data_IF_647118858706
#
_entry.id   IF_647118858706
#
_cell.length_a   1.000
_cell.length_b   1.000
_cell.length_c   1.000
_cell.angle_alpha   90.00
_cell.angle_beta   90.00
_cell.angle_gamma   90.00
#
_symmetry.space_group_name_H-M   'P 1'
#
loop_
_entity.id
_entity.type
_entity.pdbx_description
1 polymer ?
#
# COMPACT_ATOMS: atom_id res chain seq x y z
N UNK A 1 8.84 68.60 49.44
CA UNK A 1 7.50 67.84 50.07
C UNK A 1 7.45 66.72 49.67
N UNK A 2 7.12 65.54 50.58
CA UNK A 2 7.85 64.34 50.67
C UNK A 2 6.45 63.71 50.65
N UNK A 3 6.11 62.41 50.02
CA UNK A 3 5.41 61.57 50.51
C UNK A 3 6.18 60.32 50.00
N UNK A 4 6.59 60.07 50.63
CA UNK A 4 6.82 58.24 51.41
C UNK A 4 6.73 56.97 50.20
N UNK A 5 7.60 56.36 49.99
CA UNK A 5 7.26 55.15 50.65
C UNK A 5 6.38 53.81 51.18
N UNK A 6 6.19 52.80 50.58
CA UNK A 6 6.52 51.61 51.47
C UNK A 6 6.28 50.12 50.32
N UNK A 7 7.90 49.86 51.19
CA UNK A 7 8.34 47.97 50.85
C UNK A 7 7.42 47.30 51.93
N UNK A 8 7.40 46.20 51.46
CA UNK A 8 6.93 44.77 51.90
C UNK A 8 6.26 43.93 50.85
N UNK A 9 6.72 42.31 50.84
CA UNK A 9 7.66 41.67 51.24
C UNK A 9 7.66 40.00 50.55
N UNK A 10 8.60 39.51 50.36
CA UNK A 10 8.14 38.23 49.92
C UNK A 10 8.21 37.32 51.57
N UNK A 11 7.80 35.99 51.32
CA UNK A 11 7.81 34.92 52.06
C UNK A 11 8.25 33.56 51.31
N UNK A 12 9.32 33.27 52.03
CA UNK A 12 9.87 31.88 51.55
C UNK A 12 9.13 30.77 52.13
N UNK A 13 8.88 29.29 50.69
CA UNK A 13 8.96 28.01 51.45
C UNK A 13 8.18 27.32 52.26
N UNK A 14 7.37 26.68 51.46
CA UNK A 14 7.00 25.25 51.77
C UNK A 14 6.16 24.43 51.01
N UNK A 15 7.09 23.30 50.37
CA UNK A 15 6.82 21.69 49.67
C UNK A 15 6.00 21.31 51.34
N UNK A 16 5.27 20.25 51.14
CA UNK A 16 5.21 18.90 50.15
C UNK A 16 3.95 18.44 50.04
N UNK A 17 3.91 17.76 48.36
CA UNK A 17 3.67 15.96 48.29
C UNK A 17 3.43 15.85 47.07
N UNK A 18 4.03 14.70 47.00
CA UNK A 18 4.53 13.90 45.48
C UNK A 18 3.01 13.35 45.41
N UNK A 19 2.69 12.94 44.09
CA UNK A 19 1.69 12.49 43.70
C UNK A 19 2.08 11.87 42.33
N UNK A 20 3.25 10.85 41.91
CA UNK A 20 3.40 10.41 40.59
C UNK A 20 2.18 9.35 40.15
N UNK A 21 1.80 9.68 39.13
CA UNK A 21 1.27 8.94 37.97
C UNK A 21 2.10 7.99 37.05
N UNK A 22 1.94 7.06 37.33
CA UNK A 22 2.65 5.66 37.21
C UNK A 22 2.48 5.39 35.40
N UNK A 23 4.20 5.36 34.48
CA UNK A 23 4.54 4.83 33.06
C UNK A 23 4.15 2.83 33.95
N UNK A 24 3.76 1.63 33.42
CA UNK A 24 3.98 0.67 33.25
C UNK A 24 5.30 -0.26 32.59
N UNK A 25 6.00 -0.21 33.38
CA UNK A 25 7.06 -0.60 33.06
C UNK A 25 7.48 -2.16 33.89
N UNK A 26 6.99 -3.04 33.22
CA UNK A 26 7.37 -4.50 33.80
C UNK A 26 7.83 -5.29 32.76
N UNK A 27 9.25 -4.94 33.33
CA UNK A 27 9.97 -6.26 32.86
C UNK A 27 10.12 -7.75 33.79
N UNK A 28 9.16 -8.86 32.77
CA UNK A 28 9.14 -10.16 33.42
C UNK A 28 10.18 -11.21 32.81
N UNK A 29 10.58 -11.77 33.90
CA UNK A 29 12.16 -12.22 33.89
C UNK A 29 12.03 -13.76 33.29
N UNK A 30 12.69 -13.95 31.98
CA UNK A 30 12.79 -14.87 31.41
C UNK A 30 13.56 -16.03 32.28
N UNK A 31 12.83 -17.40 32.89
CA UNK A 31 13.05 -18.22 33.24
C UNK A 31 12.97 -19.56 32.64
N UNK A 32 14.14 -20.50 32.02
CA UNK A 32 14.11 -21.13 31.68
C UNK A 32 13.59 -22.71 32.25
N UNK A 33 12.16 -23.11 31.73
CA UNK A 33 12.44 -24.81 32.13
C UNK A 33 12.00 -25.38 30.91
N UNK A 34 12.96 -26.27 30.42
CA UNK A 34 12.37 -27.97 30.26
C UNK A 34 11.81 -27.90 28.91
N UNK A 35 12.50 -28.94 28.06
CA UNK A 35 11.95 -29.75 26.99
C UNK A 35 10.92 -30.69 27.35
N UNK A 36 10.07 -30.59 26.51
CA UNK A 36 8.94 -31.44 26.06
C UNK A 36 9.42 -32.26 24.51
N UNK A 37 10.26 -33.72 24.56
CA UNK A 37 10.31 -34.07 23.86
C UNK A 37 8.85 -35.17 22.90
N UNK A 38 8.83 -34.53 21.59
CA UNK A 38 8.05 -35.35 21.13
C UNK A 38 7.99 -36.93 21.74
N UNK A 39 7.43 -37.64 21.71
CA UNK A 39 7.76 -39.27 21.64
C UNK A 39 6.93 -39.46 20.47
N UNK A 40 8.09 -40.83 19.73
CA UNK A 40 7.76 -41.48 18.40
C UNK A 40 7.22 -42.47 19.34
N UNK A 41 5.76 -42.75 19.34
CA UNK A 41 5.32 -44.44 19.40
C UNK A 41 4.34 -45.05 18.15
N UNK A 42 5.75 -45.90 17.89
CA UNK A 42 4.90 -46.89 16.49
C UNK A 42 3.92 -47.75 17.08
N UNK A 43 2.46 -47.61 16.83
CA UNK A 43 1.98 -48.88 16.84
C UNK A 43 1.61 -49.51 15.36
N UNK A 44 1.95 -50.77 15.16
CA UNK A 44 2.19 -51.57 14.43
C UNK A 44 0.61 -52.32 14.30
N UNK A 45 0.10 -52.45 12.97
CA UNK A 45 -0.53 -53.65 12.39
C UNK A 45 -2.32 -53.71 12.66
N UNK A 46 -2.94 -53.17 11.31
CA UNK A 46 -3.91 -54.06 10.79
C UNK A 46 -4.72 -53.57 9.53
N UNK A 47 -4.72 -54.57 8.47
CA UNK A 47 -5.29 -54.11 7.34
C UNK A 47 -6.61 -54.15 7.43
N UNK A 48 -7.46 -53.20 7.03
CA UNK A 48 -8.69 -52.88 6.63
C UNK A 48 -8.69 -52.28 5.23
N UNK A 49 -9.74 -53.06 4.22
CA UNK A 49 -10.32 -52.09 2.99
C UNK A 49 -11.24 -51.19 3.57
N UNK A 50 -10.85 -50.19 3.68
CA UNK A 50 -11.83 -49.01 3.15
C UNK A 50 -12.13 -48.48 1.69
N UNK A 51 -13.50 -48.88 1.74
CA UNK A 51 -14.05 -48.95 0.23
C UNK A 51 -14.05 -47.29 -0.02
N UNK A 52 -13.66 -46.96 -1.21
CA UNK A 52 -14.20 -45.73 -1.59
C UNK A 52 -15.12 -45.74 -1.71
N UNK A 53 -15.68 -44.13 -0.77
CA UNK A 53 -16.96 -43.35 -0.78
C UNK A 53 -16.98 -42.23 -2.54
N UNK A 54 -17.27 -43.23 -3.51
CA UNK A 54 -17.46 -41.65 -4.51
C UNK A 54 -18.15 -40.35 -3.87
N UNK A 55 -17.45 -39.52 -3.78
CA UNK A 55 -17.55 -38.24 -3.73
C UNK A 55 -18.43 -37.67 -4.51
N UNK A 56 -19.87 -37.81 -4.26
CA UNK A 56 -21.34 -37.10 -5.35
C UNK A 56 -20.71 -36.02 -5.22
N UNK A 57 -20.40 -35.16 -6.55
CA UNK A 57 -20.10 -33.88 -6.67
C UNK A 57 -21.16 -32.89 -6.26
N UNK A 58 -20.37 -32.08 -4.56
CA UNK A 58 -21.45 -31.33 -4.07
C UNK A 58 -21.69 -29.97 -5.34
N UNK A 59 -22.56 -30.09 -6.17
CA UNK A 59 -22.92 -29.11 -6.54
C UNK A 59 -22.61 -28.14 -6.25
N UNK A 60 -21.76 -26.98 -6.73
CA UNK A 60 -21.42 -25.95 -6.85
C UNK A 60 -22.71 -25.19 -6.82
N UNK A 61 -23.16 -24.65 -5.41
CA UNK A 61 -24.54 -24.11 -5.29
C UNK A 61 -24.13 -22.80 -5.36
N UNK A 62 -24.43 -22.31 -6.81
CA UNK A 62 -24.02 -21.42 -7.04
C UNK A 62 -24.22 -20.27 -6.54
N UNK A 63 -23.28 -19.73 -6.05
CA UNK A 63 -23.09 -18.28 -5.68
C UNK A 63 -24.46 -17.34 -6.28
N UNK A 64 -25.52 -17.27 -6.13
CA UNK A 64 -26.01 -16.41 -7.13
C UNK A 64 -25.40 -15.16 -7.13
N UNK A 65 -24.99 -15.17 -9.12
CA UNK A 65 -24.70 -14.19 -9.50
C UNK A 65 -25.69 -13.01 -9.22
N UNK A 66 -25.76 -12.25 -7.41
CA UNK A 66 -26.24 -10.72 -7.22
C UNK A 66 -25.26 -9.75 -7.73
N UNK A 67 -25.32 -9.06 -8.61
CA UNK A 67 -24.69 -7.95 -9.42
C UNK A 67 -23.82 -7.27 -8.14
N UNK A 68 -23.15 -7.44 -8.39
CA UNK A 68 -21.88 -6.62 -6.95
C UNK A 68 -21.59 -5.25 -8.26
N UNK A 69 -22.16 -4.41 -7.18
CA UNK A 69 -22.07 -2.87 -7.37
C UNK A 69 -21.11 -2.34 -6.19
N UNK A 70 -20.46 -1.08 -6.54
CA UNK A 70 -19.57 -0.53 -5.48
C UNK A 70 -20.68 0.27 -5.00
N UNK A 71 -20.34 0.35 -3.71
CA UNK A 71 -21.97 1.36 -2.73
C UNK A 71 -20.89 2.27 -1.87
N UNK A 72 -19.59 2.09 -2.13
CA UNK A 72 -18.75 2.83 -1.38
C UNK A 72 -18.73 4.62 -1.77
N UNK A 73 -18.91 4.70 -2.72
CA UNK A 73 -19.10 6.53 -2.84
C UNK A 73 -17.50 7.36 -3.00
N UNK A 74 -16.62 6.23 -3.25
CA UNK A 74 -15.54 6.70 -3.01
C UNK A 74 -15.10 7.08 -4.39
N UNK A 75 -15.46 6.65 -5.45
CA UNK A 75 -15.43 6.98 -6.95
C UNK A 75 -15.99 8.01 -8.19
N UNK A 76 -16.43 8.85 -6.86
CA UNK A 76 -17.35 10.13 -7.11
C UNK A 76 -16.54 11.26 -7.36
N UNK A 77 -17.24 12.27 -8.36
CA UNK A 77 -16.70 13.85 -8.25
C UNK A 77 -16.36 14.79 -7.07
N UNK A 78 -17.79 14.11 -6.31
CA UNK A 78 -17.76 14.83 -4.88
C UNK A 78 -16.49 14.11 -3.99
N UNK A 79 -15.97 13.08 -4.39
CA UNK A 79 -15.65 12.48 -3.38
C UNK A 79 -13.68 13.00 -3.55
N UNK A 80 -13.60 13.76 -4.48
CA UNK A 80 -12.13 13.90 -4.99
C UNK A 80 -11.45 14.16 -4.25
N UNK A 81 -12.17 15.66 -3.70
CA UNK A 81 -11.14 16.38 -2.58
C UNK A 81 -10.62 15.78 -1.37
N UNK A 82 -11.27 14.63 -0.75
CA UNK A 82 -11.25 14.07 0.21
C UNK A 82 -10.23 12.87 0.18
N UNK A 83 -10.21 11.88 -0.91
CA UNK A 83 -9.08 10.97 -1.67
C UNK A 83 -8.03 11.30 -2.02
N UNK A 84 -7.79 12.96 -2.56
CA UNK A 84 -6.99 12.89 -2.97
C UNK A 84 -5.89 13.46 -1.70
N UNK A 85 -6.41 13.99 -0.23
CA UNK A 85 -5.63 14.13 0.68
C UNK A 85 -5.36 12.92 1.43
N UNK A 86 -6.32 12.03 1.23
CA UNK A 86 -5.68 10.31 1.86
C UNK A 86 -4.97 10.16 1.43
N UNK A 87 -4.67 9.99 -0.51
CA UNK A 87 -3.49 9.51 -1.31
C UNK A 87 -2.41 10.21 -0.47
N UNK A 88 -2.63 11.61 -0.88
CA UNK A 88 -1.17 13.10 -0.20
C UNK A 88 -1.13 11.99 1.17
N UNK A 89 -1.62 12.14 1.93
CA UNK A 89 -0.95 11.43 3.51
C UNK A 89 -0.41 9.86 3.26
N UNK A 90 -0.88 9.01 2.29
CA UNK A 90 -1.04 7.91 1.80
C UNK A 90 1.20 7.43 1.38
N UNK A 91 1.25 8.48 0.86
CA UNK A 91 2.51 8.59 -0.36
C UNK A 91 3.84 8.81 1.06
N UNK A 92 3.00 10.26 1.92
CA UNK A 92 4.21 11.14 2.54
C UNK A 92 4.43 9.65 3.90
N UNK A 93 3.32 8.75 4.60
CA UNK A 93 4.09 7.60 4.63
C UNK A 93 4.50 7.12 4.44
N UNK A 94 4.69 6.12 3.25
CA UNK A 94 4.76 5.77 2.45
C UNK A 94 6.69 6.14 2.21
N UNK A 95 7.25 7.16 2.21
CA UNK A 95 8.20 7.63 1.52
C UNK A 95 8.68 7.73 2.86
N UNK A 96 7.87 7.93 4.30
CA UNK A 96 8.77 8.04 5.63
C UNK A 96 9.43 6.70 5.98
N UNK A 97 8.40 6.05 5.55
CA UNK A 97 8.87 4.29 6.50
C UNK A 97 10.03 3.92 5.13
N UNK A 98 10.28 3.85 3.78
CA UNK A 98 11.16 4.07 2.83
C UNK A 98 12.52 4.47 3.45
N UNK A 99 12.34 5.72 3.75
CA UNK A 99 13.17 6.53 4.56
C UNK A 99 14.32 5.86 5.65
N UNK A 100 13.61 5.40 6.12
CA UNK A 100 14.20 4.78 7.33
C UNK A 100 15.16 3.66 6.63
N UNK A 101 15.45 3.35 5.89
CA UNK A 101 16.24 2.21 4.99
C UNK A 101 17.55 2.88 4.17
N UNK A 102 18.82 2.64 4.24
CA UNK A 102 19.44 2.87 3.35
C UNK A 102 19.17 2.94 1.92
N UNK A 103 19.90 3.01 0.43
CA UNK A 103 19.64 2.98 -1.07
C UNK A 103 20.11 1.05 -1.02
N UNK A 104 20.47 0.50 -0.59
CA UNK A 104 20.38 -0.72 -0.51
C UNK A 104 20.56 -1.42 -2.08
N UNK A 105 21.71 -0.81 -2.89
CA UNK A 105 22.00 -1.42 -4.18
C UNK A 105 21.24 -2.57 -4.89
N UNK A 106 21.80 -3.31 -3.25
CA UNK A 106 21.30 -5.15 -4.06
C UNK A 106 19.92 -5.24 -4.33
N UNK A 107 19.07 -4.44 -3.56
CA UNK A 107 17.63 -4.76 -3.71
C UNK A 107 17.17 -4.26 -4.87
N UNK A 108 17.75 -4.31 -6.24
CA UNK A 108 17.75 -2.89 -7.67
C UNK A 108 18.59 -4.03 -8.49
N UNK A 109 19.09 -5.00 -8.29
CA UNK A 109 20.47 -5.52 -9.06
C UNK A 109 19.32 -6.99 -9.23
N UNK A 110 19.63 -7.56 -10.54
CA UNK A 110 19.48 -8.07 -10.67
C UNK A 110 19.85 -9.75 -10.06
N UNK A 111 21.26 -9.78 -10.39
CA UNK A 111 22.08 -10.99 -10.48
C UNK A 111 22.59 -11.62 -8.62
N UNK A 112 22.13 -10.48 -7.65
CA UNK A 112 22.10 -10.59 -6.31
C UNK A 112 21.29 -12.07 -5.50
N UNK A 113 20.02 -11.59 -6.08
CA UNK A 113 18.94 -12.58 -5.42
C UNK A 113 18.16 -13.13 -6.14
N UNK A 114 18.18 -14.79 -6.17
CA UNK A 114 17.77 -15.95 -6.82
C UNK A 114 17.13 -16.34 -5.97
N UNK A 115 15.76 -16.12 -7.11
CA UNK A 115 14.32 -16.89 -6.11
C UNK A 115 13.92 -17.87 -7.71
N UNK A 116 13.39 -18.98 -7.51
CA UNK A 116 13.48 -20.33 -8.01
C UNK A 116 12.33 -19.81 -9.29
N UNK A 117 12.42 -19.96 -10.19
CA UNK A 117 11.53 -19.66 -11.41
C UNK A 117 11.62 -18.19 -11.62
N UNK A 118 12.07 -17.49 -11.30
CA UNK A 118 12.35 -15.77 -11.34
C UNK A 118 13.67 -15.11 -11.82
N UNK A 119 13.59 -13.94 -12.77
CA UNK A 119 14.75 -13.82 -13.46
C UNK A 119 14.37 -11.99 -13.07
N UNK A 120 15.46 -11.65 -12.52
CA UNK A 120 14.60 -10.08 -12.14
C UNK A 120 15.26 -9.44 -10.82
N UNK A 121 15.16 -8.09 -10.70
CA UNK A 121 16.03 -7.85 -9.23
C UNK A 121 14.72 -8.19 -7.93
N UNK A 122 15.03 -8.12 -6.50
CA UNK A 122 14.28 -7.83 -5.97
C UNK A 122 12.79 -7.46 -5.62
N UNK A 123 13.07 -6.19 -5.81
CA UNK A 123 11.64 -5.33 -6.07
C UNK A 123 10.89 -5.70 -6.84
N UNK A 124 11.44 -5.88 -8.60
CA UNK A 124 10.65 -6.62 -9.47
C UNK A 124 9.82 -7.84 -9.16
N UNK A 125 10.61 -8.68 -8.13
CA UNK A 125 9.89 -10.11 -7.76
C UNK A 125 8.66 -9.36 -6.65
N UNK A 126 9.19 -8.71 -5.94
CA UNK A 126 8.06 -8.19 -4.78
C UNK A 126 6.81 -7.39 -5.26
N UNK A 127 7.03 -6.58 -6.48
CA UNK A 127 5.88 -6.25 -6.79
C UNK A 127 4.88 -6.76 -7.73
N UNK A 128 5.84 -7.72 -8.88
CA UNK A 128 4.63 -8.96 -9.34
C UNK A 128 4.20 -9.72 -8.74
N UNK A 129 4.70 -10.50 -7.42
CA UNK A 129 4.23 -11.23 -6.81
C UNK A 129 3.06 -10.54 -6.21
N UNK A 130 2.97 -9.59 -5.51
CA UNK A 130 2.10 -8.65 -4.90
C UNK A 130 0.89 -8.07 -5.95
N UNK A 131 1.33 -7.71 -7.16
CA UNK A 131 0.35 -7.58 -8.49
C UNK A 131 -0.40 -8.53 -8.66
N UNK A 132 -0.14 -9.86 -8.83
CA UNK A 132 -0.90 -11.45 -8.79
C UNK A 132 -1.65 -11.63 -7.51
N UNK A 133 -1.25 -11.50 -6.10
CA UNK A 133 -2.18 -11.55 -5.11
C UNK A 133 -3.40 -10.65 -5.19
N UNK A 134 -2.73 -9.29 -5.72
CA UNK A 134 -4.22 -8.47 -5.60
C UNK A 134 -5.18 -8.68 -7.00
N UNK A 135 -4.69 -9.07 -8.19
CA UNK A 135 -4.76 -8.95 -9.22
C UNK A 135 -6.29 -10.23 -9.20
N UNK A 136 -5.99 -11.49 -8.41
CA UNK A 136 -6.79 -12.72 -7.73
C UNK A 136 -8.30 -12.16 -7.14
N UNK A 137 -7.85 -10.90 -6.36
CA UNK A 137 -9.20 -10.70 -5.93
C UNK A 137 -9.76 -9.22 -6.48
N UNK A 138 -9.49 -9.14 -7.96
CA UNK A 138 -9.90 -7.83 -9.17
C UNK A 138 -9.36 -6.68 -8.79
N UNK A 139 -8.64 -6.38 -8.05
CA UNK A 139 -7.88 -5.01 -7.49
C UNK A 139 -7.66 -4.01 -8.90
N UNK A 140 -7.13 -4.65 -9.98
CA UNK A 140 -6.91 -3.92 -11.10
C UNK A 140 -7.84 -3.86 -12.47
N UNK A 141 -9.15 -4.57 -11.80
CA UNK A 141 -10.29 -3.91 -12.32
C UNK A 141 -10.98 -2.48 -11.98
N UNK A 142 -10.41 -2.03 -10.70
CA UNK A 142 -10.97 -0.65 -10.33
C UNK A 142 -10.42 0.50 -11.50
N UNK A 143 -11.23 1.43 -11.81
CA UNK A 143 -10.38 2.43 -12.65
C UNK A 143 -9.60 3.22 -12.16
N UNK A 144 -9.70 3.36 -10.82
CA UNK A 144 -8.65 4.11 -10.19
C UNK A 144 -7.32 2.86 -9.74
N UNK A 145 -6.68 2.21 -9.98
CA UNK A 145 -6.09 1.21 -9.84
C UNK A 145 -5.26 0.53 -11.10
N UNK A 146 -3.71 0.75 -11.27
CA UNK A 146 -2.86 0.84 -12.63
C UNK A 146 -1.93 -0.34 -12.47
N UNK A 147 -1.74 -1.47 -12.92
CA UNK A 147 -0.33 -2.46 -12.35
C UNK A 147 0.78 -2.27 -13.07
N UNK A 148 1.91 -2.27 -12.86
CA UNK A 148 3.11 -1.96 -13.02
C UNK A 148 3.24 -3.37 -14.14
N UNK A 149 3.05 -4.53 -13.76
CA UNK A 149 3.38 -5.71 -15.19
C UNK A 149 2.26 -6.25 -15.29
N UNK A 150 1.51 -5.63 -16.43
CA UNK A 150 0.12 -6.03 -16.38
C UNK A 150 0.01 -7.46 -17.50
N UNK A 151 1.21 -7.48 -18.04
CA UNK A 151 1.74 -9.08 -18.68
C UNK A 151 1.32 -10.66 -17.86
N UNK A 152 1.77 -9.97 -16.49
CA UNK A 152 1.69 -11.71 -15.52
C UNK A 152 0.46 -11.88 -14.70
N UNK A 153 -0.68 -10.81 -15.00
CA UNK A 153 -1.61 -10.94 -13.96
C UNK A 153 -2.47 -11.79 -14.36
N UNK A 154 -2.76 -12.56 -13.21
CA UNK A 154 -4.27 -14.18 -13.57
C UNK A 154 -5.81 -13.16 -13.28
N UNK A 155 -6.37 -14.16 -13.81
CA UNK A 155 -7.66 -13.21 -14.03
C UNK A 155 -8.10 -13.31 -12.93
N UNK A 156 -9.46 -12.38 -12.23
CA UNK A 156 -9.84 -12.45 -10.70
C UNK A 156 -10.65 -13.73 -10.46
N UNK A 157 -10.46 -14.29 -9.27
CA UNK A 157 -11.11 -15.69 -8.96
C UNK A 157 -12.95 -14.68 -8.38
N UNK A 158 -12.72 -13.58 -7.94
CA UNK A 158 -14.05 -13.03 -7.59
C UNK A 158 -14.68 -12.29 -8.67
N UNK A 159 -16.35 -12.63 -8.66
CA UNK A 159 -17.14 -12.23 -9.57
C UNK A 159 -17.04 -10.67 -9.65
N UNK A 160 -17.50 -10.21 -10.98
CA UNK A 160 -16.89 -8.55 -11.57
C UNK A 160 -17.60 -7.88 -10.17
N UNK A 161 -16.83 -6.97 -10.22
CA UNK A 161 -17.50 -5.56 -9.42
C UNK A 161 -17.98 -4.28 -10.42
N UNK A 162 -19.05 -3.61 -10.29
CA UNK A 162 -19.56 -2.80 -11.20
C UNK A 162 -19.36 -1.52 -10.27
N UNK A 163 -18.46 -0.91 -11.11
CA UNK A 163 -18.28 0.71 -11.05
C UNK A 163 -19.12 1.62 -11.11
N UNK A 164 -18.86 3.13 -10.28
CA UNK A 164 -19.68 4.13 -11.14
C UNK A 164 -18.96 4.43 -12.50
N UNK A 165 -19.46 4.41 -13.40
CA UNK A 165 -18.95 5.15 -15.26
C UNK A 165 -18.78 7.00 -14.95
N UNK A 166 -18.02 6.63 -14.66
CA UNK A 166 -17.66 8.45 -14.48
C UNK A 166 -16.51 8.87 -15.31
N UNK A 167 -15.72 7.94 -15.46
CA UNK A 167 -14.25 8.14 -16.31
C UNK A 167 -14.89 8.52 -18.39
N UNK A 168 -14.29 9.07 -18.72
CA UNK A 168 -14.20 8.60 -20.46
C UNK A 168 -13.81 7.52 -20.71
N UNK A 169 -14.61 6.20 -21.32
CA UNK A 169 -13.54 5.18 -21.85
C UNK A 169 -12.22 5.18 -22.13
N UNK A 170 -11.64 6.74 -22.92
CA UNK A 170 -10.35 6.42 -23.06
C UNK A 170 -9.10 6.42 -21.41
N UNK A 171 -9.63 6.34 -20.23
CA UNK A 171 -9.30 6.06 -19.05
C UNK A 171 -8.60 4.70 -19.08
N UNK A 172 -9.15 3.82 -19.46
CA UNK A 172 -8.73 2.40 -19.41
C UNK A 172 -7.53 2.30 -20.14
N UNK A 173 -7.32 2.95 -21.13
CA UNK A 173 -6.43 2.73 -22.27
C UNK A 173 -4.73 3.59 -21.36
N UNK A 174 -5.46 4.38 -20.34
CA UNK A 174 -4.03 5.21 -20.04
C UNK A 174 -3.35 4.57 -19.04
N UNK A 175 -2.13 3.92 -19.30
CA UNK A 175 -1.15 3.71 -17.94
C UNK A 175 -0.06 4.54 -18.22
N UNK A 176 0.55 5.87 -17.07
CA UNK A 176 1.85 5.95 -17.04
C UNK A 176 2.98 5.18 -16.33
N UNK A 177 2.74 4.08 -15.70
CA UNK A 177 3.41 3.47 -14.44
C UNK A 177 4.83 3.36 -15.20
N UNK A 178 5.30 3.03 -16.35
CA UNK A 178 6.82 3.13 -17.07
C UNK A 178 7.40 4.45 -16.15
N UNK A 179 6.72 5.21 -16.63
CA UNK A 179 7.17 6.86 -16.10
C UNK A 179 7.10 7.07 -14.66
N UNK A 180 6.03 6.73 -13.86
CA UNK A 180 6.29 6.18 -12.23
C UNK A 180 7.51 5.59 -11.72
N UNK A 181 7.51 4.70 -12.42
CA UNK A 181 8.95 3.21 -12.23
C UNK A 181 10.31 3.94 -12.41
N UNK A 182 10.15 4.93 -13.30
CA UNK A 182 11.89 5.35 -13.74
C UNK A 182 11.95 6.85 -13.01
N UNK A 183 10.65 7.71 -12.51
CA UNK A 183 10.86 8.77 -11.80
C UNK A 183 11.25 8.31 -10.51
N UNK A 184 10.41 7.09 -9.87
CA UNK A 184 10.69 6.90 -8.31
C UNK A 184 12.07 6.46 -8.56
N UNK A 185 13.02 5.40 -9.18
CA UNK A 185 14.28 5.42 -8.65
C UNK A 185 15.15 5.72 -9.49
N UNK A 186 14.74 6.66 -10.80
CA UNK A 186 16.16 7.60 -10.87
C UNK A 186 16.45 8.92 -10.27
N UNK A 187 15.11 9.24 -9.72
CA UNK A 187 15.09 11.03 -9.47
C UNK A 187 14.90 10.45 -7.97
N UNK A 188 13.74 10.19 -7.43
CA UNK A 188 13.15 10.03 -5.91
C UNK A 188 13.51 9.40 -4.91
N UNK A 189 14.09 8.71 -4.95
CA UNK A 189 14.67 7.28 -3.99
C UNK A 189 15.59 7.90 -4.13
N UNK A 190 16.87 8.21 -5.11
CA UNK A 190 18.39 8.62 -4.61
C UNK A 190 18.32 10.22 -3.69
N UNK A 191 17.62 10.96 -3.80
CA UNK A 191 17.07 12.10 -3.19
C UNK A 191 16.97 11.83 -1.68
N UNK A 192 16.36 10.46 -1.71
CA UNK A 192 15.09 10.15 -0.27
C UNK A 192 16.11 10.02 0.46
N UNK A 193 16.88 8.75 0.12
CA UNK A 193 17.11 7.86 1.26
C UNK A 193 18.98 7.86 1.37
N UNK A 194 19.33 7.81 2.57
CA UNK A 194 20.80 7.84 2.65
C UNK A 194 21.30 7.19 1.70
N UNK A 195 22.58 7.07 1.20
CA UNK A 195 23.48 5.83 0.19
C UNK A 195 24.17 5.07 1.65
N UNK A 196 24.15 3.82 1.05
CA UNK A 196 24.96 2.92 1.81
C UNK A 196 23.95 1.40 1.78
N UNK A 197 24.33 0.64 2.59
CA UNK A 197 23.33 -0.70 2.31
C UNK A 197 23.66 -0.69 3.99
N UNK A 198 22.39 -1.13 4.54
CA UNK A 198 21.97 -1.73 6.23
C UNK A 198 21.56 -3.09 6.15
N UNK A 199 21.31 -3.93 5.05
CA UNK A 199 21.25 -5.23 5.07
C UNK A 199 19.47 -5.26 4.91
N UNK A 200 18.83 -4.58 4.97
CA UNK A 200 17.33 -4.50 5.05
C UNK A 200 16.47 -4.84 3.29
N UNK A 201 16.70 -5.76 2.53
CA UNK A 201 16.96 -5.61 0.94
C UNK A 201 15.24 -5.61 1.02
N UNK A 202 14.60 -6.52 2.03
CA UNK A 202 13.35 -7.25 2.20
C UNK A 202 12.61 -6.32 2.46
N UNK A 203 12.55 -5.52 3.86
CA UNK A 203 12.03 -4.53 3.78
C UNK A 203 11.81 -3.29 3.17
N UNK A 204 13.20 -3.03 2.33
CA UNK A 204 13.18 -2.06 1.24
C UNK A 204 12.35 -2.14 0.04
N UNK A 205 12.24 -3.53 -0.54
CA UNK A 205 11.53 -4.17 -1.66
C UNK A 205 10.42 -3.63 -0.89
N UNK A 206 9.33 -3.98 0.31
CA UNK A 206 8.05 -3.93 0.82
C UNK A 206 7.93 -2.87 0.72
N UNK A 207 8.60 -2.10 1.00
CA UNK A 207 8.62 -0.31 0.93
C UNK A 207 8.34 0.19 -0.22
N UNK A 208 9.20 -0.18 -1.15
CA UNK A 208 9.15 0.47 -2.61
C UNK A 208 7.54 0.08 -3.41
N UNK A 209 7.72 -1.30 -2.97
CA UNK A 209 6.16 -1.75 -3.26
C UNK A 209 4.91 -0.70 -2.88
N UNK A 210 4.67 -0.36 -1.87
CA UNK A 210 3.70 0.46 -1.43
C UNK A 210 3.84 1.93 -1.92
N UNK A 211 5.35 2.37 -1.98
CA UNK A 211 5.36 3.75 -2.44
C UNK A 211 4.63 3.52 -3.97
N UNK A 212 5.11 2.91 -4.36
CA UNK A 212 4.73 2.38 -6.14
C UNK A 212 3.31 2.38 -6.31
N UNK A 213 2.80 1.50 -5.64
CA UNK A 213 1.22 1.62 -5.65
C UNK A 213 0.47 3.23 -5.52
N UNK A 214 0.80 3.44 -3.93
CA UNK A 214 0.33 4.85 -3.82
C UNK A 214 0.82 6.09 -4.98
N UNK A 215 2.22 6.01 -5.24
CA UNK A 215 2.10 6.90 -6.41
C UNK A 215 1.42 6.25 -7.73
N UNK A 216 1.24 5.39 -7.97
CA UNK A 216 0.75 4.77 -9.27
C UNK A 216 -0.72 5.15 -9.04
N UNK A 217 -1.60 5.47 -7.93
CA UNK A 217 -2.84 5.87 -7.57
C UNK A 217 -3.18 7.15 -7.49
N UNK A 218 -1.65 7.86 -7.23
CA UNK A 218 -2.33 9.48 -6.69
C UNK A 218 -1.80 10.13 -8.21
N UNK A 219 -1.02 9.23 -8.79
CA UNK A 219 -0.85 10.14 -10.36
C UNK A 219 -2.24 10.04 -11.39
N UNK A 220 -2.49 8.94 -11.16
CA UNK A 220 -3.60 8.08 -12.33
C UNK A 220 -4.96 8.94 -11.65
N UNK A 221 -5.07 9.01 -10.36
CA UNK A 221 -6.50 10.07 -9.81
C UNK A 221 -6.70 11.01 -10.72
N UNK A 222 -5.18 12.26 -11.27
CA UNK A 222 -5.32 13.16 -12.40
C UNK A 222 -6.51 12.69 -13.32
N UNK A 223 -6.99 11.66 -13.85
CA UNK A 223 -8.11 11.28 -14.33
C UNK A 223 -9.58 11.88 -13.95
N UNK A 224 -9.61 11.54 -12.78
CA UNK A 224 -11.01 12.03 -11.97
C UNK A 224 -11.40 13.39 -12.15
N UNK A 225 -9.81 13.75 -11.72
CA UNK A 225 -9.79 15.47 -11.61
C UNK A 225 -9.76 16.53 -13.04
N UNK A 226 -9.33 15.74 -14.51
CA UNK A 226 -9.49 16.02 -15.23
C UNK A 226 -11.29 15.81 -15.95
N UNK A 227 -11.69 15.04 -15.76
CA UNK A 227 -13.18 14.85 -15.84
C UNK A 227 -14.20 15.76 -14.91
N UNK A 228 -13.38 15.88 -13.39
CA UNK A 228 -14.63 16.84 -12.99
C UNK A 228 -14.49 18.67 -13.41
N UNK A 229 -12.65 18.81 -13.79
CA UNK A 229 -12.38 20.10 -14.23
C UNK A 229 -13.38 20.19 -15.80
N UNK A 230 -13.32 19.43 -16.76
CA UNK A 230 -14.07 19.15 -17.67
C UNK A 230 -15.48 19.40 -18.02
N UNK A 231 -16.24 18.70 -16.63
CA UNK A 231 -17.66 18.77 -16.78
C UNK A 231 -18.11 20.19 -16.05
N UNK A 232 -17.19 20.91 -15.44
CA UNK A 232 -17.59 22.49 -14.78
C UNK A 232 -17.43 23.02 -15.78
N UNK A 233 -16.69 23.18 -16.77
CA UNK A 233 -16.36 24.16 -18.21
C UNK A 233 -15.81 23.29 -19.19
N UNK A 234 -16.39 22.73 -19.74
CA UNK A 234 -15.69 21.90 -21.38
C UNK A 234 -15.44 23.54 -22.68
N UNK A 235 -15.73 24.39 -22.29
CA UNK A 235 -15.50 24.97 -23.71
C UNK A 235 -14.29 25.72 -23.55
N UNK A 236 -13.23 25.55 -21.64
CA UNK A 236 -11.95 25.99 -21.70
C UNK A 236 -11.13 24.85 -22.39
N UNK A 237 -11.66 23.91 -22.20
CA UNK A 237 -10.25 22.68 -23.22
C UNK A 237 -10.65 22.48 -24.39
N UNK A 238 -12.11 22.26 -25.06
CA UNK A 238 -12.54 21.92 -26.07
C UNK A 238 -11.57 22.33 -27.42
N UNK A 239 -11.49 23.54 -26.85
CA UNK A 239 -10.52 24.21 -28.33
C UNK A 239 -9.40 23.68 -28.84
N UNK A 240 -8.57 23.63 -26.93
CA UNK A 240 -6.89 22.93 -26.82
C UNK A 240 -7.16 21.36 -27.52
N UNK A 241 -8.26 20.59 -26.86
CA UNK A 241 -8.78 19.75 -27.35
C UNK A 241 -8.47 18.81 -28.70
N UNK A 242 -9.49 19.79 -29.60
CA UNK A 242 -9.60 19.63 -30.91
C UNK A 242 -8.59 20.00 -32.10
N UNK A 243 -7.62 20.50 -31.21
CA UNK A 243 -6.60 21.10 -31.25
C UNK A 243 -5.31 20.34 -31.12
N UNK A 244 -5.14 19.05 -30.59
CA UNK A 244 -4.28 18.21 -29.88
C UNK A 244 -3.34 18.95 -29.70
N UNK A 245 -3.41 20.47 -28.88
CA UNK A 245 -2.22 21.07 -28.29
C UNK A 245 -2.10 21.49 -26.83
N UNK A 246 -0.92 20.60 -27.04
CA UNK A 246 -0.19 20.30 -25.67
C UNK A 246 0.87 21.25 -25.65
N UNK A 247 1.32 21.87 -24.67
CA UNK A 247 2.78 22.84 -24.35
C UNK A 247 3.83 21.70 -23.89
N UNK A 248 4.79 22.34 -24.98
CA UNK A 248 6.04 21.35 -23.96
C UNK A 248 6.78 21.54 -23.00
N UNK A 249 6.36 20.42 -21.84
CA UNK A 249 7.28 20.32 -20.62
C UNK A 249 8.56 20.78 -20.67
#
# INVERSE_FOLDING_TARGET
MDVKLLKSASPAVSTPCFLKSSRPNKLFVIRTTQSLSFGFVQLSSARRCVQAVQASEASTAGLERKNRIDESESLTLDSIRHSLIRQEDSIIFSLLERAQYCYNADTYNHNVFFMDGFQGSLVEFMVRETEKLHAQVGRYKSPDEHPFFPADLPEPKLPPLHYPQVLHPIADSININKKIWDMYFSDLLPRLVKKGDDGNYGSTAVCDTICLQALSKRMHYGKFVAEAKFRVSPDAYEVAIRKQFSMPW
#
